data_IF_209292630976
#
_entry.id   IF_209292630976
#
_cell.length_a   1.000
_cell.length_b   1.000
_cell.length_c   1.000
_cell.angle_alpha   90.00
_cell.angle_beta   90.00
_cell.angle_gamma   90.00
#
_symmetry.space_group_name_H-M   'P 1'
#
loop_
_entity.id
_entity.type
_entity.pdbx_description
1 polymer ?
#
# COMPACT_ATOMS: atom_id res chain seq x y z
N UNK A 1 -5.34 29.29 10.05
CA UNK A 1 -6.05 28.63 9.40
C UNK A 1 -6.88 29.40 8.35
N UNK A 2 -6.80 30.09 6.78
CA UNK A 2 -7.30 31.09 6.34
C UNK A 2 -8.94 30.20 6.04
N UNK A 3 -9.67 29.18 5.87
CA UNK A 3 -10.49 28.57 5.37
C UNK A 3 -10.65 28.31 3.64
N UNK A 4 -9.38 28.87 3.05
CA UNK A 4 -9.07 27.73 1.88
C UNK A 4 -8.80 26.69 2.06
N UNK A 5 -10.02 25.66 0.90
CA UNK A 5 -9.45 24.10 0.77
C UNK A 5 -8.73 24.11 -0.13
N UNK A 6 -7.61 24.60 -0.24
CA UNK A 6 -6.52 24.29 -0.92
C UNK A 6 -6.13 22.53 -1.50
N UNK A 7 -6.98 22.46 -2.40
CA UNK A 7 -6.38 21.27 -3.38
C UNK A 7 -4.93 20.93 -4.30
N UNK A 8 -3.85 20.05 -3.83
CA UNK A 8 -2.61 20.25 -4.76
C UNK A 8 -3.34 19.11 -5.63
N UNK A 9 -2.58 19.45 -6.65
CA UNK A 9 -2.78 18.96 -7.86
C UNK A 9 -2.17 18.76 -8.90
N UNK A 10 -1.36 17.24 -9.16
CA UNK A 10 -0.41 16.23 -9.99
C UNK A 10 -0.82 15.33 -10.66
N UNK A 11 0.27 14.96 -11.63
CA UNK A 11 -0.01 13.78 -12.73
C UNK A 11 0.21 12.48 -11.67
N UNK A 12 -0.25 11.35 -11.19
CA UNK A 12 0.23 10.70 -10.79
C UNK A 12 0.52 9.48 -11.71
N UNK A 13 0.00 9.47 -12.73
CA UNK A 13 -0.07 8.17 -13.87
C UNK A 13 -0.24 8.71 -15.16
N UNK A 14 0.23 8.37 -16.42
CA UNK A 14 0.15 8.94 -17.81
C UNK A 14 -1.13 9.29 -18.00
N UNK A 15 -2.02 8.14 -18.13
CA UNK A 15 -3.50 7.99 -19.01
C UNK A 15 -4.49 8.09 -17.91
N UNK A 16 -4.76 7.24 -16.78
CA UNK A 16 -5.26 7.82 -15.55
C UNK A 16 -5.10 6.63 -14.14
N UNK A 17 -5.43 7.35 -13.32
CA UNK A 17 -5.64 6.83 -11.86
C UNK A 17 -6.83 6.49 -11.45
N UNK A 18 -7.37 5.37 -10.71
CA UNK A 18 -8.12 4.80 -9.85
C UNK A 18 -8.37 4.70 -8.63
N UNK A 19 -7.70 3.37 -8.41
CA UNK A 19 -7.62 2.67 -7.14
C UNK A 19 -6.30 3.99 -6.55
N UNK A 20 -6.76 4.41 -4.84
CA UNK A 20 -6.37 4.97 -4.24
C UNK A 20 -6.26 4.56 -2.56
N UNK A 21 -4.67 4.18 -2.24
CA UNK A 21 -5.11 3.09 -0.25
C UNK A 21 -4.26 4.99 0.45
N UNK A 22 -4.67 4.82 1.41
CA UNK A 22 -3.48 5.47 2.68
C UNK A 22 -3.24 4.01 3.36
N UNK A 23 -1.56 4.67 3.53
CA UNK A 23 -0.86 3.98 4.58
C UNK A 23 -0.89 4.11 6.37
N UNK A 24 -1.41 3.40 6.56
CA UNK A 24 -1.64 3.92 8.50
C UNK A 24 -0.37 4.41 8.69
N UNK A 25 -0.18 5.67 9.49
CA UNK A 25 0.84 6.28 10.84
C UNK A 25 1.40 5.29 11.56
N UNK A 26 2.54 5.51 10.81
CA UNK A 26 3.55 4.22 12.09
C UNK A 26 4.23 5.19 13.13
N UNK A 27 3.81 4.57 14.37
CA UNK A 27 4.13 5.77 15.04
C UNK A 27 5.93 5.23 15.33
N UNK A 28 6.56 6.40 15.49
CA UNK A 28 7.98 6.43 15.13
C UNK A 28 8.47 5.24 16.20
N UNK A 29 9.63 4.80 15.33
CA UNK A 29 10.46 3.69 15.90
C UNK A 29 10.89 3.82 17.65
N UNK A 30 11.07 4.78 17.79
CA UNK A 30 11.17 5.64 19.30
C UNK A 30 10.14 5.42 20.51
N UNK A 31 9.11 4.80 20.59
CA UNK A 31 7.90 4.84 21.38
C UNK A 31 8.58 3.58 22.21
N UNK A 32 9.52 2.47 21.94
CA UNK A 32 10.12 1.66 22.86
C UNK A 32 11.95 1.98 22.71
N UNK A 33 12.72 3.39 22.85
CA UNK A 33 14.16 3.68 23.16
C UNK A 33 14.28 4.34 24.35
N UNK A 34 14.82 4.35 25.10
CA UNK A 34 15.23 5.17 26.30
C UNK A 34 15.49 6.45 26.03
N UNK A 35 14.52 7.51 26.90
CA UNK A 35 14.77 8.57 26.45
C UNK A 35 15.86 9.50 25.93
N UNK A 36 17.18 8.93 26.54
CA UNK A 36 18.25 9.86 26.03
C UNK A 36 19.14 9.77 24.78
N UNK A 37 18.20 8.49 23.93
CA UNK A 37 18.59 9.10 22.33
C UNK A 37 17.61 9.09 21.22
N UNK A 38 16.82 10.05 21.49
CA UNK A 38 15.80 10.18 20.15
C UNK A 38 16.57 11.51 19.49
N UNK A 39 16.66 11.31 18.47
CA UNK A 39 17.27 11.45 17.43
C UNK A 39 15.70 12.50 16.69
N UNK A 40 16.11 13.64 16.69
CA UNK A 40 14.62 14.42 16.62
C UNK A 40 14.69 13.97 15.13
N UNK A 41 15.27 13.91 13.91
CA UNK A 41 15.25 13.67 12.68
C UNK A 41 14.18 12.28 12.85
N UNK A 42 14.19 11.29 13.60
CA UNK A 42 13.14 10.23 13.33
C UNK A 42 12.20 9.92 13.96
N UNK A 43 11.40 11.28 13.99
CA UNK A 43 10.25 11.21 14.51
C UNK A 43 9.04 12.10 13.57
N UNK A 44 9.60 11.46 12.26
CA UNK A 44 8.78 12.44 10.89
C UNK A 44 7.59 11.16 10.92
N UNK A 45 6.20 11.58 11.48
CA UNK A 45 5.60 10.63 10.29
C UNK A 45 5.29 10.98 8.97
N UNK A 46 5.85 10.38 8.12
CA UNK A 46 5.77 10.24 7.17
C UNK A 46 4.23 9.94 6.42
N UNK A 47 3.73 10.73 6.00
CA UNK A 47 2.36 10.12 5.38
C UNK A 47 2.08 9.83 4.20
N UNK A 48 2.03 8.60 3.89
CA UNK A 48 1.95 7.71 2.49
C UNK A 48 0.48 7.37 2.13
N UNK A 49 0.42 7.29 0.60
CA UNK A 49 -0.74 6.68 0.17
C UNK A 49 0.30 5.84 -1.25
N UNK A 50 -1.07 5.14 -1.62
CA UNK A 50 -0.19 4.17 -2.98
C UNK A 50 -1.63 4.63 -3.99
N UNK A 51 -1.33 4.43 -5.38
CA UNK A 51 -1.59 4.38 -6.32
C UNK A 51 -1.57 3.34 -7.29
N UNK A 52 -2.37 3.22 -8.83
CA UNK A 52 -1.86 2.52 -9.65
C UNK A 52 -2.66 2.75 -10.26
N UNK A 53 -2.51 2.12 -11.73
CA UNK A 53 -3.51 2.00 -12.97
C UNK A 53 -2.83 1.37 -13.99
N UNK A 54 -2.59 2.24 -15.14
CA UNK A 54 -2.35 1.85 -16.72
C UNK A 54 -0.90 1.92 -16.69
N UNK A 55 0.30 2.20 -16.42
CA UNK A 55 1.21 1.68 -16.34
C UNK A 55 1.57 0.31 -15.47
N UNK A 56 0.29 -0.47 -14.94
CA UNK A 56 0.58 -1.48 -14.63
C UNK A 56 1.72 -1.51 -13.94
N UNK A 57 1.73 -0.10 -12.49
CA UNK A 57 2.89 0.11 -11.60
C UNK A 57 2.22 0.48 -10.14
N UNK A 58 2.03 0.17 -9.45
CA UNK A 58 1.80 0.32 -8.16
C UNK A 58 2.80 1.56 -7.33
N UNK A 59 2.45 3.00 -7.43
CA UNK A 59 3.11 3.98 -7.13
C UNK A 59 3.14 4.41 -5.46
N UNK A 60 3.62 4.91 -4.88
CA UNK A 60 4.00 5.12 -3.58
C UNK A 60 4.37 6.31 -3.54
N UNK A 61 3.23 7.79 -2.87
CA UNK A 61 3.56 8.98 -2.76
C UNK A 61 3.87 9.19 -1.17
N UNK A 62 4.75 9.99 -1.02
CA UNK A 62 5.24 10.47 0.80
C UNK A 62 4.76 11.73 0.36
N UNK A 63 4.67 12.28 1.44
CA UNK A 63 4.58 13.97 1.62
C UNK A 63 5.61 14.72 2.71
N UNK A 64 6.60 15.04 1.73
CA UNK A 64 7.69 15.90 2.34
C UNK A 64 7.21 16.68 3.04
N UNK A 65 7.49 16.51 4.34
CA UNK A 65 6.89 17.81 5.54
C UNK A 65 7.76 19.03 5.35
N UNK A 66 8.64 19.21 4.70
CA UNK A 66 9.50 20.16 4.40
C UNK A 66 8.49 21.41 3.34
N UNK A 67 8.41 20.38 2.25
CA UNK A 67 7.82 21.82 1.48
C UNK A 67 6.07 21.39 0.99
N UNK A 68 5.79 20.88 2.03
CA UNK A 68 4.15 20.49 1.62
C UNK A 68 3.82 18.97 0.62
N UNK A 69 4.71 19.22 -0.19
CA UNK A 69 4.40 18.62 -1.85
C UNK A 69 4.62 16.90 -1.48
N UNK A 70 3.97 16.14 -2.21
CA UNK A 70 3.25 14.86 -2.21
C UNK A 70 4.45 14.77 -3.72
N UNK A 71 5.69 13.60 -3.28
CA UNK A 71 6.22 13.70 -4.01
C UNK A 71 6.74 11.69 -3.95
N UNK A 72 6.56 11.40 -5.06
CA UNK A 72 7.22 9.86 -5.64
C UNK A 72 8.45 9.08 -4.86
N UNK A 73 7.59 8.41 -3.38
CA UNK A 73 8.80 7.42 -2.52
C UNK A 73 8.98 5.85 -3.73
N UNK A 74 8.12 5.48 -4.30
CA UNK A 74 8.51 4.33 -4.66
C UNK A 74 7.71 3.58 -5.52
N UNK A 75 8.37 3.01 -6.41
CA UNK A 75 7.35 2.31 -7.72
C UNK A 75 8.06 0.63 -7.36
N UNK A 76 6.90 -0.03 -7.44
CA UNK A 76 6.97 -1.60 -7.09
C UNK A 76 6.39 -1.82 -8.83
N UNK A 77 7.68 -2.35 -9.35
CA UNK A 77 7.68 -2.65 -10.66
C UNK A 77 7.20 -4.83 -10.55
N UNK A 78 7.02 -4.68 -11.97
CA UNK A 78 7.07 -6.53 -12.02
C UNK A 78 5.86 -7.21 -11.19
N UNK A 79 5.22 -6.41 -10.34
CA UNK A 79 3.93 -6.83 -10.02
C UNK A 79 2.44 -7.51 -10.90
N UNK A 80 2.10 -6.17 -12.09
CA UNK A 80 1.18 -6.87 -12.92
C UNK A 80 1.49 -6.63 -14.55
N UNK A 81 1.02 -6.99 -14.91
CA UNK A 81 1.21 -6.99 -16.23
C UNK A 81 -0.29 -6.73 -17.22
N UNK A 82 -1.18 -6.43 -16.40
CA UNK A 82 -1.95 -5.18 -16.96
C UNK A 82 -2.88 -4.41 -15.68
N UNK A 83 -3.77 -3.86 -16.41
CA UNK A 83 -4.49 -3.08 -15.60
C UNK A 83 -4.87 -3.32 -13.94
N UNK A 84 -3.84 -2.58 -12.94
CA UNK A 84 -4.18 -1.97 -11.65
C UNK A 84 -6.08 -1.43 -11.73
N UNK A 85 -6.79 -2.73 -10.44
CA UNK A 85 -7.58 -2.34 -10.95
C UNK A 85 -8.36 -1.95 -9.14
N UNK A 86 -7.37 -1.90 -8.30
CA UNK A 86 -7.54 -1.94 -6.78
C UNK A 86 -5.99 -2.21 -6.32
N UNK A 87 -6.18 -0.94 -5.33
CA UNK A 87 -5.08 -1.14 -4.07
C UNK A 87 -5.35 -0.94 -2.54
N UNK A 88 -4.47 -1.67 -1.53
CA UNK A 88 -5.23 -1.55 -0.39
C UNK A 88 -4.01 -1.66 0.44
N UNK A 89 -3.59 -0.73 1.62
CA UNK A 89 -2.73 -1.21 2.63
C UNK A 89 -3.26 -1.56 3.49
N UNK A 90 -2.78 -2.48 4.13
CA UNK A 90 -2.91 -3.25 5.36
C UNK A 90 -3.26 -1.86 6.75
N UNK A 91 -3.34 -2.21 7.61
CA UNK A 91 -4.07 -1.65 9.03
C UNK A 91 -2.94 -2.05 9.93
N UNK A 92 -1.68 -2.10 10.11
CA UNK A 92 -0.61 -2.90 10.60
C UNK A 92 -0.52 -1.53 11.88
N UNK A 93 -1.42 -1.42 12.67
CA UNK A 93 -1.39 -0.83 14.01
C UNK A 93 -0.39 -0.91 14.85
N UNK A 94 1.21 -0.49 15.21
CA UNK A 94 2.16 -1.20 16.27
C UNK A 94 3.09 -2.53 15.15
N UNK A 95 3.17 -2.75 14.32
CA UNK A 95 3.70 -3.38 13.39
C UNK A 95 5.06 -2.40 12.84
N UNK A 96 6.27 -2.99 12.60
CA UNK A 96 7.12 -2.59 11.98
C UNK A 96 7.29 -2.23 10.20
N UNK A 97 6.72 -3.83 10.07
CA UNK A 97 6.45 -4.15 8.48
C UNK A 97 5.49 -3.34 8.27
N UNK A 98 4.99 -2.96 6.79
CA UNK A 98 4.00 -2.73 5.89
C UNK A 98 3.62 -3.68 5.32
N UNK A 99 2.05 -4.06 5.25
CA UNK A 99 2.16 -4.56 3.61
C UNK A 99 0.55 -3.84 3.06
N UNK A 100 1.06 -4.37 1.43
CA UNK A 100 0.21 -2.93 0.41
C UNK A 100 -0.35 -4.65 -0.63
N UNK A 101 -1.62 -4.49 -0.26
CA UNK A 101 -2.79 -5.28 -1.44
C UNK A 101 -2.37 -4.38 -3.10
N UNK A 102 -2.30 -4.99 -3.95
CA UNK A 102 -2.65 -4.76 -5.60
C UNK A 102 -3.24 -5.87 -6.05
N UNK A 103 -4.65 -5.78 -7.22
CA UNK A 103 -5.33 -6.57 -7.86
C UNK A 103 -5.05 -5.55 -8.95
N UNK A 104 -5.32 -6.54 -10.18
CA UNK A 104 -5.42 -6.31 -11.55
C UNK A 104 -6.79 -6.72 -12.51
N UNK A 105 -6.84 -6.67 -14.23
CA UNK A 105 -6.59 -7.17 -14.83
C UNK A 105 -6.16 -8.53 -14.85
N UNK A 106 -4.87 -8.80 -14.61
CA UNK A 106 -4.15 -9.69 -15.17
C UNK A 106 -4.83 -11.23 -14.42
N UNK A 107 -5.71 -10.48 -12.98
CA UNK A 107 -6.37 -11.94 -12.11
C UNK A 107 -5.42 -12.33 -11.38
N UNK A 108 -4.46 -11.32 -11.41
CA UNK A 108 -3.57 -11.24 -9.97
C UNK A 108 -3.78 -10.80 -8.96
N UNK A 109 -3.31 -11.37 -7.68
CA UNK A 109 -3.03 -10.58 -6.35
C UNK A 109 -2.04 -10.40 -5.65
N UNK A 110 -1.13 -9.50 -5.69
CA UNK A 110 -0.11 -9.19 -5.18
C UNK A 110 0.12 -8.78 -3.39
N UNK A 111 0.61 -8.87 -2.74
CA UNK A 111 1.47 -8.60 -1.39
C UNK A 111 2.37 -8.07 -1.83
N UNK A 112 2.37 -6.77 -0.80
CA UNK A 112 4.04 -6.24 -1.17
C UNK A 112 4.03 -6.17 0.15
N UNK A 113 5.43 -6.19 0.97
CA UNK A 113 6.09 -5.87 2.42
C UNK A 113 6.78 -5.08 2.21
N UNK A 114 7.03 -4.18 3.14
CA UNK A 114 7.96 -3.09 3.72
C UNK A 114 8.68 -3.49 5.12
N UNK A 115 9.72 -3.77 5.83
CA UNK A 115 9.96 -3.56 7.13
C UNK A 115 10.13 -2.10 7.22
N UNK A 116 9.83 -1.49 8.31
CA UNK A 116 10.44 -0.29 8.58
C UNK A 116 11.33 0.60 8.60
N UNK A 117 12.11 -0.32 8.92
CA UNK A 117 14.14 -0.46 8.45
C UNK A 117 14.65 -0.28 7.06
N UNK A 118 13.63 -0.83 6.31
CA UNK A 118 13.99 -1.11 4.71
C UNK A 118 13.27 -0.25 3.80
N UNK A 119 13.99 0.57 2.87
CA UNK A 119 12.91 1.30 1.61
C UNK A 119 12.84 0.12 0.56
N UNK A 120 13.59 -1.08 0.42
CA UNK A 120 13.06 -2.02 -0.44
C UNK A 120 11.60 -2.75 -0.03
N UNK A 121 10.63 -2.90 -0.86
CA UNK A 121 9.29 -3.38 -0.94
C UNK A 121 9.87 -4.84 -1.63
N UNK A 122 9.24 -5.63 -0.88
CA UNK A 122 9.63 -7.14 -1.07
C UNK A 122 7.66 -7.84 -1.88
N UNK A 123 7.54 -8.41 -3.07
CA UNK A 123 6.90 -8.63 -3.82
C UNK A 123 6.61 -10.09 -3.28
N UNK A 124 5.23 -10.69 -2.51
CA UNK A 124 4.73 -11.77 -2.18
C UNK A 124 3.57 -12.07 -3.16
N UNK A 125 3.84 -12.79 -4.50
CA UNK A 125 2.66 -12.98 -5.43
C UNK A 125 2.05 -13.79 -4.67
N UNK A 126 0.63 -13.72 -4.68
CA UNK A 126 -0.62 -14.36 -3.69
C UNK A 126 -1.18 -15.51 -4.36
N UNK A 127 -2.25 -15.04 -5.40
CA UNK A 127 -2.72 -16.17 -6.41
C UNK A 127 -2.88 -15.76 -7.75
N UNK A 128 -3.03 -16.59 -8.50
CA UNK A 128 -3.64 -16.06 -10.18
C UNK A 128 -4.66 -17.22 -10.44
N UNK A 129 -4.43 -18.44 -9.71
CA UNK A 129 -4.98 -19.69 -10.18
C UNK A 129 -6.09 -19.88 -9.69
N UNK A 130 -6.37 -19.58 -8.49
CA UNK A 130 -7.57 -19.62 -7.52
C UNK A 130 -8.93 -19.29 -7.83
N UNK A 131 -8.26 -17.67 -8.79
CA UNK A 131 -9.89 -16.17 -8.93
C UNK A 131 -10.12 -16.50 -10.24
N UNK A 132 -11.36 -17.34 -10.53
CA UNK A 132 -12.08 -17.35 -11.44
C UNK A 132 -12.11 -16.10 -12.33
N UNK A 133 -11.78 -15.25 -13.22
CA UNK A 133 -11.55 -13.93 -13.90
C UNK A 133 -11.46 -12.73 -12.93
N UNK A 134 -11.82 -11.30 -13.42
CA UNK A 134 -10.85 -10.36 -13.36
C UNK A 134 -11.10 -9.69 -11.46
N UNK A 135 -10.11 -9.17 -10.83
CA UNK A 135 -10.62 -9.07 -9.77
C UNK A 135 -11.00 -7.84 -9.52
N UNK A 136 -11.68 -7.43 -8.85
CA UNK A 136 -12.26 -5.89 -8.14
C UNK A 136 -12.15 -5.12 -6.98
N UNK A 137 -11.94 -5.91 -6.12
CA UNK A 137 -11.92 -5.14 -4.85
C UNK A 137 -10.82 -5.73 -3.99
N UNK A 138 -9.98 -4.65 -3.04
CA UNK A 138 -9.41 -5.49 -2.32
C UNK A 138 -9.96 -4.65 -0.92
N UNK A 139 -9.80 -5.58 0.09
CA UNK A 139 -10.22 -4.91 1.63
C UNK A 139 -9.50 -5.45 2.89
N UNK A 140 -8.66 -4.83 3.28
CA UNK A 140 -8.04 -5.44 4.63
C UNK A 140 -9.36 -5.45 6.15
N UNK A 141 -9.15 -6.76 6.53
CA UNK A 141 -9.59 -6.43 8.23
C UNK A 141 -8.77 -5.33 8.68
N UNK A 142 -9.51 -4.49 9.46
CA UNK A 142 -8.75 -3.75 10.32
C UNK A 142 -8.25 -4.84 11.87
N UNK A 143 -7.22 -4.75 12.03
CA UNK A 143 -6.07 -5.53 12.36
C UNK A 143 -5.01 -6.37 11.93
N UNK A 144 -5.43 -6.22 10.32
CA UNK A 144 -4.09 -6.30 9.18
C UNK A 144 -4.32 -8.22 8.74
N UNK A 145 -4.47 -9.25 9.90
CA UNK A 145 -4.88 -10.45 9.29
C UNK A 145 -5.36 -11.07 7.92
N UNK A 146 -6.29 -10.24 7.59
CA UNK A 146 -7.32 -11.21 6.46
C UNK A 146 -7.29 -10.47 5.50
N UNK A 147 -7.15 -10.81 4.48
CA UNK A 147 -7.81 -9.82 3.09
C UNK A 147 -8.92 -10.06 2.65
N UNK A 148 -9.97 -9.56 2.16
CA UNK A 148 -11.27 -9.91 1.04
C UNK A 148 -10.57 -9.65 -0.19
N UNK A 149 -11.20 -10.40 -1.26
CA UNK A 149 -10.81 -10.31 -2.65
C UNK A 149 -12.05 -10.95 -3.14
N UNK A 150 -12.32 -9.42 -4.01
CA UNK A 150 -14.11 -9.81 -5.28
C UNK A 150 -13.54 -10.01 -6.23
N UNK A 151 -13.63 -10.50 -7.00
CA UNK A 151 -13.84 -11.32 -8.44
C UNK A 151 -14.81 -11.31 -9.49
N UNK A 152 -14.68 -11.20 -10.84
CA UNK A 152 -15.71 -11.08 -11.77
C UNK A 152 -16.84 -12.44 -11.76
N UNK A 153 -16.00 -13.54 -11.20
CA UNK A 153 -17.05 -14.49 -11.11
C UNK A 153 -18.05 -14.68 -9.66
N UNK A 154 -18.51 -13.48 -8.98
CA UNK A 154 -19.74 -12.91 -7.95
C UNK A 154 -19.09 -13.82 -6.95
N UNK A 155 -17.67 -14.18 -6.83
CA UNK A 155 -17.46 -14.75 -5.18
C UNK A 155 -17.08 -13.93 -5.00
N UNK A 156 -16.48 -13.91 -3.23
CA UNK A 156 -15.75 -13.29 -2.32
C UNK A 156 -14.61 -14.88 -1.76
N UNK A 157 -13.28 -14.16 -2.01
CA UNK A 157 -12.42 -14.82 -1.14
C UNK A 157 -11.75 -14.26 -0.02
N UNK A 158 -11.63 -15.10 1.07
CA UNK A 158 -11.02 -14.15 1.97
C UNK A 158 -9.61 -15.36 2.17
N UNK A 159 -8.58 -14.55 2.36
CA UNK A 159 -7.30 -14.69 2.22
C UNK A 159 -6.20 -14.41 3.73
N UNK A 160 -5.59 -15.24 4.47
CA UNK A 160 -4.73 -14.91 5.62
C UNK A 160 -3.41 -15.76 4.83
N UNK A 161 -2.65 -14.64 5.62
CA UNK A 161 -1.16 -15.60 5.85
C UNK A 161 -1.22 -16.92 7.11
N UNK A 162 -0.07 -17.65 6.26
CA UNK A 162 0.11 -18.92 7.07
C UNK A 162 1.62 -18.54 8.11
N UNK A 163 2.14 -19.48 8.81
CA UNK A 163 2.78 -19.21 9.73
C UNK A 163 4.18 -19.50 8.56
N UNK A 164 4.16 -19.82 7.28
CA UNK A 164 5.57 -19.98 6.57
C UNK A 164 5.23 -18.62 5.04
N UNK A 165 4.63 -17.50 5.72
CA UNK A 165 4.45 -16.23 4.78
C UNK A 165 4.06 -16.67 3.28
N UNK A 166 2.94 -18.16 3.81
CA UNK A 166 2.31 -18.28 2.02
C UNK A 166 0.81 -17.50 2.35
N UNK A 167 -0.12 -16.92 1.56
CA UNK A 167 -1.19 -16.09 1.32
C UNK A 167 -2.42 -17.61 1.20
#
# INVERSE_FOLDING_TARGET
DNGSCDAPRFTAHPIDCNPISWATPKAPSSFNSPLNNRNIGALIETKKFATGVCDWLVKIWALNTKTGIWELSERLESGHTDWIRDVAYELGIGLNWTCLASTGQDHIVNAWTQDGSSTCWIQLAVASNSLSGLVWRLSWKVGGNVLAVTAGDGKVTLWKENLKGCW
#
